data_IF_074208204839
#
_entry.id   IF_074208204839
#
_cell.length_a   1.000
_cell.length_b   1.000
_cell.length_c   1.000
_cell.angle_alpha   90.00
_cell.angle_beta   90.00
_cell.angle_gamma   90.00
#
_symmetry.space_group_name_H-M   'P 1'
#
loop_
_entity.id
_entity.type
_entity.pdbx_description
1 polymer ?
#
# COMPACT_ATOMS: atom_id res chain seq x y z
N UNK A 1 10.58 -18.13 1.28
CA UNK A 1 9.33 -16.91 1.69
C UNK A 1 8.53 -16.55 0.52
N UNK A 2 7.56 -16.62 0.19
CA UNK A 2 7.12 -16.05 -0.45
C UNK A 2 6.91 -14.72 -0.64
N UNK A 3 7.13 -14.02 -1.76
CA UNK A 3 6.68 -12.34 -2.32
C UNK A 3 5.24 -11.79 -2.79
N UNK A 4 4.63 -10.75 -2.12
CA UNK A 4 3.64 -10.10 -2.89
C UNK A 4 4.45 -8.86 -3.92
N UNK A 5 4.27 -8.73 -4.92
CA UNK A 5 5.05 -7.80 -5.79
C UNK A 5 3.81 -7.00 -6.65
N UNK A 6 4.08 -5.80 -6.44
CA UNK A 6 3.04 -4.45 -7.38
C UNK A 6 3.74 -3.73 -7.71
N UNK A 7 2.90 -2.68 -8.67
CA UNK A 7 2.86 -1.49 -8.86
C UNK A 7 2.49 -0.56 -8.47
N UNK A 8 3.12 0.12 -7.55
CA UNK A 8 2.91 2.08 -7.18
C UNK A 8 2.00 2.65 -8.12
N UNK A 9 0.22 2.43 -8.15
CA UNK A 9 -0.27 3.09 -9.05
C UNK A 9 -0.10 4.85 -9.04
N UNK A 10 -0.02 5.75 -9.78
CA UNK A 10 0.42 7.02 -10.65
C UNK A 10 -0.61 6.93 -11.01
N UNK A 11 -1.98 6.81 -11.39
CA UNK A 11 -3.20 7.43 -12.05
C UNK A 11 -4.52 8.06 -10.60
N UNK A 12 -4.11 7.78 -9.50
CA UNK A 12 -4.78 8.14 -8.30
C UNK A 12 -5.05 9.13 -8.38
N UNK A 13 -6.35 9.63 -8.90
CA UNK A 13 -6.35 11.29 -9.00
C UNK A 13 -6.27 12.12 -7.04
N UNK A 14 -6.22 11.70 -6.17
CA UNK A 14 -5.49 12.12 -5.62
C UNK A 14 -3.90 12.69 -5.26
N UNK A 15 -3.08 11.69 -6.14
CA UNK A 15 -2.11 12.05 -6.48
C UNK A 15 -1.78 13.63 -7.48
N UNK A 16 -2.86 14.20 -8.02
CA UNK A 16 -3.03 15.46 -8.67
C UNK A 16 -2.84 16.68 -7.33
N UNK A 17 -1.76 17.90 -7.70
CA UNK A 17 -1.56 18.90 -7.40
C UNK A 17 -0.15 18.93 -6.49
N UNK A 18 0.68 17.69 -6.30
CA UNK A 18 1.80 17.59 -4.97
C UNK A 18 2.68 18.27 -6.01
N UNK A 19 3.71 18.74 -5.03
CA UNK A 19 4.70 18.96 -5.74
C UNK A 19 6.02 18.46 -6.19
N UNK A 20 5.37 16.80 -5.84
CA UNK A 20 6.65 16.43 -6.30
C UNK A 20 5.11 14.89 -7.46
N UNK A 21 6.12 14.43 -7.85
CA UNK A 21 5.60 13.10 -9.19
C UNK A 21 6.28 11.84 -8.46
N UNK A 22 4.95 11.06 -8.15
CA UNK A 22 4.56 9.67 -8.07
C UNK A 22 5.28 8.85 -8.97
N UNK A 23 6.35 7.83 -8.89
CA UNK A 23 6.89 7.03 -9.99
C UNK A 23 6.06 5.52 -10.05
N UNK A 24 5.82 4.90 -10.78
CA UNK A 24 5.45 3.56 -10.83
C UNK A 24 6.31 2.65 -10.50
N UNK A 25 6.75 2.81 -9.26
CA UNK A 25 7.67 1.65 -8.55
C UNK A 25 7.38 0.38 -8.30
N UNK A 26 7.87 -0.38 -9.26
CA UNK A 26 7.55 -2.03 -8.49
C UNK A 26 8.62 -2.74 -7.17
N UNK A 27 6.90 -2.45 -6.24
CA UNK A 27 7.35 -3.13 -4.82
C UNK A 27 7.39 -4.56 -4.62
N UNK A 28 8.41 -4.97 -3.79
CA UNK A 28 8.39 -6.55 -3.31
C UNK A 28 7.87 -5.83 -1.77
N UNK A 29 6.98 -7.16 -1.34
CA UNK A 29 6.65 -7.11 -0.27
C UNK A 29 6.39 -8.50 0.33
N UNK A 30 7.25 -9.19 1.48
CA UNK A 30 6.40 -10.08 2.55
C UNK A 30 5.40 -10.81 2.16
N UNK A 31 5.09 -11.76 1.78
CA UNK A 31 3.76 -12.24 1.55
C UNK A 31 3.10 -12.50 2.65
N UNK A 32 3.23 -13.12 3.91
CA UNK A 32 2.97 -13.05 5.22
C UNK A 32 2.79 -11.66 6.09
N UNK A 33 3.87 -10.51 5.67
CA UNK A 33 3.40 -9.01 6.01
C UNK A 33 2.00 -8.54 5.96
N UNK A 34 1.38 -9.14 4.21
CA UNK A 34 0.32 -8.41 3.72
C UNK A 34 -0.48 -9.38 4.03
N UNK A 35 -0.50 -10.51 4.41
CA UNK A 35 -1.51 -11.53 4.61
C UNK A 35 -1.94 -11.19 6.19
N UNK A 36 -1.31 -11.20 7.07
CA UNK A 36 -1.61 -10.40 8.27
C UNK A 36 -2.57 -9.43 8.50
N UNK A 37 -2.04 -8.47 7.68
CA UNK A 37 -2.42 -7.46 7.48
C UNK A 37 -4.15 -7.17 7.34
N UNK A 38 -4.49 -7.97 6.44
CA UNK A 38 -5.66 -8.41 5.69
C UNK A 38 -6.65 -9.21 6.64
N UNK A 39 -5.91 -10.35 7.52
CA UNK A 39 -6.30 -11.18 8.12
C UNK A 39 -7.04 -10.01 9.14
N UNK A 40 -5.97 -9.37 9.88
CA UNK A 40 -6.34 -8.60 11.04
C UNK A 40 -7.59 -7.59 10.87
N UNK A 41 -7.33 -7.30 9.98
CA UNK A 41 -8.61 -6.24 9.04
C UNK A 41 -10.07 -7.47 9.09
N UNK A 42 -10.06 -8.06 8.23
CA UNK A 42 -11.29 -9.34 8.40
C UNK A 42 -11.68 -9.75 9.37
N UNK A 43 -11.03 -9.77 10.59
CA UNK A 43 -11.36 -10.06 11.95
C UNK A 43 -12.12 -9.31 13.04
N UNK A 44 -11.06 -8.36 12.47
CA UNK A 44 -11.95 -6.84 13.27
C UNK A 44 -13.13 -6.07 12.93
N UNK A 45 -13.29 -6.53 11.73
CA UNK A 45 -14.27 -5.74 11.19
C UNK A 45 -15.90 -6.99 10.75
N UNK A 46 -15.64 -8.35 10.91
CA UNK A 46 -16.89 -9.50 10.87
C UNK A 46 -17.83 -9.50 11.67
N UNK A 47 -17.58 -8.92 12.60
CA UNK A 47 -18.99 -8.71 13.28
C UNK A 47 -19.39 -6.96 13.00
N UNK A 48 -19.38 -6.39 12.62
CA UNK A 48 -19.65 -5.41 12.42
C UNK A 48 -20.01 -4.99 10.89
N UNK A 49 -19.53 -5.43 10.07
CA UNK A 49 -20.04 -5.72 8.65
C UNK A 49 -21.34 -6.65 8.53
N UNK A 50 -21.54 -7.80 9.01
CA UNK A 50 -22.37 -8.55 9.48
C UNK A 50 -23.77 -8.08 9.27
N UNK A 51 -23.63 -6.62 10.29
CA UNK A 51 -24.90 -5.89 10.06
C UNK A 51 -25.29 -4.74 9.26
N UNK A 52 -23.98 -4.83 8.39
CA UNK A 52 -24.65 -3.33 7.81
C UNK A 52 -25.16 -3.87 6.32
N UNK A 53 -25.59 -2.69 5.22
CA UNK A 53 -26.20 -3.29 3.64
C UNK A 53 -25.37 -3.64 2.89
N UNK A 54 -25.25 -4.74 2.24
CA UNK A 54 -24.45 -5.47 0.74
C UNK A 54 -24.23 -3.62 -0.09
N UNK A 55 -24.57 -2.81 -0.01
CA UNK A 55 -25.26 -1.81 -0.88
C UNK A 55 -23.74 -0.69 -0.28
N UNK A 56 -23.39 -0.75 1.09
CA UNK A 56 -22.89 0.30 1.83
C UNK A 56 -21.25 -0.57 1.08
N UNK A 57 -20.45 0.94 0.80
CA UNK A 57 -19.26 1.00 0.57
C UNK A 57 -18.38 0.24 1.70
N UNK A 58 -18.14 0.09 2.96
CA UNK A 58 -17.87 -0.98 3.91
C UNK A 58 -18.22 -2.17 3.86
N UNK A 59 -19.47 -2.90 3.42
CA UNK A 59 -19.48 -4.17 3.15
C UNK A 59 -18.60 -4.73 2.18
N UNK A 60 -18.70 -3.38 0.82
CA UNK A 60 -17.93 -3.70 -0.58
C UNK A 60 -16.07 -3.91 -0.15
N UNK A 61 -16.00 -3.27 0.22
CA UNK A 61 -14.64 -3.18 1.24
C UNK A 61 -14.15 -4.31 1.57
N UNK A 62 -15.21 -4.51 2.55
CA UNK A 62 -14.75 -5.85 3.65
C UNK A 62 -14.74 -7.14 2.97
N UNK A 63 -15.89 -7.33 1.96
CA UNK A 63 -15.90 -8.36 0.66
C UNK A 63 -14.62 -8.91 0.19
N UNK A 64 -13.71 -7.37 -0.52
CA UNK A 64 -12.46 -7.42 -1.14
C UNK A 64 -10.76 -7.47 -0.58
N UNK A 65 -11.05 -7.36 0.98
CA UNK A 65 -10.03 -7.08 1.60
C UNK A 65 -10.15 -8.35 2.16
N UNK A 66 -11.53 -9.54 2.31
CA UNK A 66 -11.53 -10.89 2.23
C UNK A 66 -10.92 -11.65 1.09
N UNK A 67 -11.21 -11.41 0.13
CA UNK A 67 -10.88 -12.13 -1.25
C UNK A 67 -9.40 -12.36 -0.97
N UNK A 68 -8.94 -10.87 -1.24
CA UNK A 68 -7.58 -10.52 -0.80
C UNK A 68 -6.62 -11.56 0.11
N UNK A 69 -7.13 -11.47 1.42
CA UNK A 69 -6.74 -12.22 2.31
C UNK A 69 -6.62 -14.09 1.82
N UNK A 70 -7.75 -14.31 1.49
CA UNK A 70 -7.96 -15.85 1.01
C UNK A 70 -7.05 -16.23 0.40
N UNK A 71 -6.73 -15.25 -0.99
CA UNK A 71 -5.68 -15.01 -2.12
C UNK A 71 -4.06 -15.19 -1.78
N UNK A 72 -3.96 -14.52 -1.16
CA UNK A 72 -2.50 -14.39 -0.14
C UNK A 72 -1.97 -15.81 0.49
N UNK A 73 -3.38 -16.54 1.34
CA UNK A 73 -3.27 -17.21 2.34
C UNK A 73 -2.64 -18.52 0.89
N UNK A 74 -3.62 -18.67 -0.08
CA UNK A 74 -3.61 -19.56 -0.59
C UNK A 74 -2.13 -19.71 -1.39
N UNK A 75 -1.56 -18.57 -1.75
CA UNK A 75 -0.13 -18.33 -2.52
C UNK A 75 0.89 -18.79 -1.29
N UNK A 76 0.54 -18.24 -0.09
CA UNK A 76 1.69 -18.85 1.06
C UNK A 76 1.67 -20.65 1.17
N UNK A 77 0.16 -21.21 0.84
CA UNK A 77 0.09 -22.50 0.83
C UNK A 77 0.79 -23.38 0.06
N UNK A 78 1.13 -22.64 -1.13
CA UNK A 78 1.80 -23.23 -2.28
C UNK A 78 3.24 -22.23 -2.38
N UNK A 79 3.74 -21.80 -1.51
CA UNK A 79 5.08 -21.62 -1.32
C UNK A 79 5.01 -20.69 -2.64
N UNK A 80 4.56 -19.76 -3.58
CA UNK A 80 4.40 -19.43 -4.75
C UNK A 80 4.23 -17.96 -4.45
N UNK A 81 5.08 -17.38 -5.40
CA UNK A 81 5.10 -15.43 -5.06
C UNK A 81 3.71 -15.11 -5.86
N UNK A 82 2.97 -13.55 -5.84
CA UNK A 82 1.79 -13.30 -6.32
C UNK A 82 2.29 -11.63 -6.74
N UNK A 83 1.57 -11.84 -8.32
CA UNK A 83 1.68 -10.27 -8.61
C UNK A 83 0.71 -9.75 -8.26
N UNK A 84 0.00 -8.40 -7.80
CA UNK A 84 -1.31 -7.89 -7.94
C UNK A 84 -1.39 -6.67 -8.44
N UNK A 85 -0.79 -6.08 -9.69
CA UNK A 85 -1.04 -5.06 -10.10
C UNK A 85 -2.21 -4.58 -10.68
N UNK A 86 -2.32 -3.19 -10.51
CA UNK A 86 -3.91 -2.65 -10.35
C UNK A 86 -5.01 -2.80 -9.68
N UNK A 87 -4.47 -3.45 -8.20
CA UNK A 87 -5.32 -4.16 -7.34
C UNK A 87 -5.24 -2.23 -5.92
N UNK A 88 -6.11 -1.74 -6.00
CA UNK A 88 -6.06 -0.28 -5.43
C UNK A 88 -6.03 -0.73 -3.53
N UNK A 89 -6.61 -1.60 -3.40
CA UNK A 89 -6.39 -2.05 -1.86
C UNK A 89 -4.74 -2.66 -1.65
N UNK A 90 -4.28 -3.02 -2.55
CA UNK A 90 -2.79 -3.61 -1.79
C UNK A 90 -2.43 -1.82 -1.59
N UNK A 91 -2.58 -1.43 -2.45
CA UNK A 91 -1.35 0.29 -2.18
C UNK A 91 -2.17 0.84 -0.75
N UNK A 92 -3.43 0.96 -0.86
CA UNK A 92 -3.93 1.68 0.87
C UNK A 92 -3.39 0.98 1.63
N UNK A 93 -3.78 -0.53 1.85
CA UNK A 93 -3.64 -1.23 3.14
C UNK A 93 -1.77 -1.42 3.72
N UNK A 94 -1.13 -0.92 2.33
CA UNK A 94 0.40 -1.70 2.45
C UNK A 94 1.38 -0.04 3.45
N UNK A 95 0.43 0.76 3.39
CA UNK A 95 1.40 2.01 3.77
C UNK A 95 2.36 1.91 5.25
N UNK A 96 1.23 1.54 5.88
CA UNK A 96 2.01 1.50 7.26
C UNK A 96 3.79 0.39 7.28
N UNK A 97 3.75 -0.69 6.18
CA UNK A 97 4.69 -1.69 6.20
C UNK A 97 5.81 -0.29 5.07
N UNK A 98 5.48 0.12 4.35
CA UNK A 98 6.25 1.13 3.18
C UNK A 98 6.66 1.93 4.20
N UNK A 99 6.25 2.82 5.33
CA UNK A 99 6.30 3.85 5.92
C UNK A 99 7.37 3.27 7.32
N UNK A 100 6.78 2.77 7.65
CA UNK A 100 8.01 1.08 8.77
C UNK A 100 9.09 0.80 7.66
N UNK A 101 9.28 1.23 6.44
CA UNK A 101 10.23 0.31 5.97
C UNK A 101 10.50 -1.49 6.04
N UNK A 102 9.38 -1.87 6.11
CA UNK A 102 9.37 -3.18 5.78
C UNK A 102 9.45 -4.05 4.77
N UNK A 103 9.18 -3.38 3.62
CA UNK A 103 9.26 -3.70 2.12
C UNK A 103 10.97 -4.36 1.81
N UNK A 104 10.45 -5.48 0.80
CA UNK A 104 11.82 -6.44 0.84
C UNK A 104 12.72 -5.36 -0.38
N UNK A 105 12.14 -5.00 -1.54
CA UNK A 105 12.90 -4.23 -2.40
C UNK A 105 11.87 -3.12 -3.06
N UNK A 106 12.34 -2.50 -3.93
CA UNK A 106 12.02 -1.28 -4.34
C UNK A 106 12.36 -0.95 -5.67
N UNK A 107 11.84 -1.10 -6.42
CA UNK A 107 12.76 -0.80 -8.38
C UNK A 107 12.18 1.03 -8.71
N UNK A 108 13.38 1.91 -8.59
CA UNK A 108 12.99 2.77 -9.10
C UNK A 108 12.79 2.86 -10.86
N UNK A 109 12.08 3.49 -11.41
CA UNK A 109 11.80 3.12 -12.85
C UNK A 109 13.36 4.52 -13.37
N UNK A 110 13.08 5.70 -12.44
CA UNK A 110 14.02 6.61 -13.25
C UNK A 110 15.57 6.44 -13.49
N UNK A 111 15.99 5.67 -12.20
CA UNK A 111 17.07 5.28 -11.65
C UNK A 111 17.61 4.17 -12.61
N UNK A 112 16.73 3.02 -12.89
CA UNK A 112 16.53 1.90 -13.58
C UNK A 112 17.48 0.99 -12.60
N UNK A 113 16.86 1.17 -10.80
CA UNK A 113 17.90 0.28 -10.15
C UNK A 113 17.00 -0.07 -9.24
N UNK A 114 17.24 -1.19 -8.72
CA UNK A 114 16.64 -2.03 -7.14
C UNK A 114 17.06 -1.47 -5.94
N UNK A 115 16.29 -0.88 -5.30
CA UNK A 115 16.91 -0.34 -3.47
C UNK A 115 15.64 -1.44 -2.57
N UNK A 116 17.28 -1.76 -1.94
CA UNK A 116 16.12 -2.23 -0.35
C UNK A 116 15.74 -0.89 0.67
N UNK A 117 15.05 -1.74 1.61
CA UNK A 117 14.87 -0.58 2.16
C UNK A 117 16.02 0.42 3.16
N UNK A 118 17.02 -0.22 3.49
CA UNK A 118 17.69 0.87 4.27
C UNK A 118 18.38 1.74 3.21
N UNK A 119 18.16 1.78 2.27
CA UNK A 119 18.60 2.46 1.04
C UNK A 119 17.88 3.75 1.01
N UNK A 120 16.38 3.66 1.56
CA UNK A 120 15.53 4.52 1.03
C UNK A 120 15.27 5.19 2.55
N UNK A 121 14.60 6.78 1.94
CA UNK A 121 13.82 7.68 3.24
C UNK A 121 12.40 7.35 3.24
N UNK A 122 11.92 8.09 4.31
CA UNK A 122 10.25 8.07 4.61
C UNK A 122 10.56 9.64 4.79
N UNK A 123 9.76 10.83 3.94
CA UNK A 123 9.84 11.95 3.72
C UNK A 123 8.11 11.95 4.25
N UNK A 124 7.64 13.64 5.58
CA UNK A 124 6.14 14.01 5.72
C UNK A 124 6.23 15.08 4.57
N UNK A 125 5.20 15.27 3.41
CA UNK A 125 4.92 16.63 2.90
C UNK A 125 3.55 17.09 3.90
N UNK A 126 3.38 18.34 4.11
CA UNK A 126 1.91 18.92 4.10
C UNK A 126 2.12 20.60 3.59
N UNK A 127 0.42 20.28 3.59
CA UNK A 127 -0.54 21.33 3.15
C UNK A 127 -0.39 22.34 3.89
N UNK A 128 -0.91 23.45 3.77
CA UNK A 128 -0.91 24.74 4.97
C UNK A 128 -1.97 24.65 5.46
N UNK A 129 -2.21 25.26 7.01
CA UNK A 129 -3.03 24.98 8.14
C UNK A 129 -4.18 25.01 7.61
N UNK A 130 -5.03 24.29 8.23
CA UNK A 130 -6.94 24.37 7.76
C UNK A 130 -7.40 23.52 6.66
N UNK A 131 -7.00 22.69 6.26
CA UNK A 131 -7.72 21.29 5.19
C UNK A 131 -7.79 19.60 5.94
N UNK A 132 -8.97 19.79 5.59
CA UNK A 132 -9.37 18.05 6.59
C UNK A 132 -7.89 17.33 6.00
N UNK A 133 -7.46 17.81 5.29
CA UNK A 133 -5.78 16.48 5.20
C UNK A 133 -4.97 17.51 4.62
N UNK A 134 -3.77 17.34 6.02
CA UNK A 134 -2.83 18.14 6.09
C UNK A 134 -1.74 17.79 5.43
N UNK A 135 -1.79 16.70 4.68
CA UNK A 135 -0.63 15.85 4.21
C UNK A 135 -0.79 14.59 3.90
N UNK A 136 0.94 14.10 4.34
CA UNK A 136 0.76 12.26 4.17
C UNK A 136 2.66 11.82 3.81
N UNK A 137 2.98 10.52 3.96
CA UNK A 137 4.23 10.31 4.19
C UNK A 137 4.41 9.45 2.59
N UNK A 138 5.85 9.67 2.15
CA UNK A 138 6.79 9.32 1.06
C UNK A 138 7.98 8.51 1.25
N UNK A 139 7.43 7.45 0.20
CA UNK A 139 9.12 6.99 0.70
C UNK A 139 9.72 7.06 -1.25
N UNK A 140 11.03 7.69 -0.70
CA UNK A 140 12.01 7.79 -1.64
C UNK A 140 13.14 7.03 -2.35
N UNK A 141 13.92 7.27 -2.95
CA UNK A 141 15.10 6.79 -3.31
C UNK A 141 16.24 7.54 -2.88
N UNK A 142 17.79 7.49 -3.42
CA UNK A 142 18.54 8.33 -2.96
C UNK A 142 18.80 9.52 -3.74
N UNK A 143 17.98 9.54 -4.84
CA UNK A 143 18.19 10.17 -5.98
C UNK A 143 17.19 11.64 -5.85
N UNK A 144 15.74 11.06 -4.78
CA UNK A 144 14.72 12.25 -4.27
C UNK A 144 13.31 11.45 -5.26
N UNK A 145 13.68 11.00 -6.28
CA UNK A 145 12.54 10.66 -6.59
C UNK A 145 11.41 9.69 -5.83
N UNK A 146 10.26 10.11 -5.94
CA UNK A 146 9.01 9.56 -5.12
C UNK A 146 8.44 7.83 -5.58
N UNK A 147 9.10 6.74 -4.70
CA UNK A 147 8.41 5.61 -5.22
C UNK A 147 6.90 4.88 -4.66
N UNK A 148 6.44 5.39 -3.39
CA UNK A 148 5.01 5.37 -2.72
C UNK A 148 4.97 7.02 -2.33
N UNK A 149 3.51 6.52 -1.95
CA UNK A 149 3.21 7.63 -1.32
C UNK A 149 1.50 7.34 -0.74
N UNK A 150 1.20 7.85 0.01
CA UNK A 150 -0.36 8.09 1.18
C UNK A 150 -0.53 8.82 1.47
N UNK A 151 -1.53 9.34 1.65
CA UNK A 151 -2.14 10.39 2.14
C UNK A 151 -2.69 10.46 3.37
N UNK A 152 -2.67 11.26 4.26
CA UNK A 152 -2.81 11.18 5.80
C UNK A 152 -3.83 12.07 6.28
N UNK A 153 -5.35 11.47 6.93
CA UNK A 153 -6.56 12.61 7.24
C UNK A 153 -5.56 12.69 8.91
N UNK A 154 -5.84 13.98 9.31
CA UNK A 154 -5.65 14.74 10.55
C UNK A 154 -7.17 13.41 11.49
N UNK A 155 -6.30 12.84 12.14
CA UNK A 155 -7.08 12.46 13.27
C UNK A 155 -7.71 13.07 14.58
#
# INVERSE_FOLDING_TARGET
MPFLIFTNPTDIGAYSGWDFEVLPARITLRLEDMRDIYSSYVESWRDYVSRMSKESGRHKEYVRVSELARVLTHALEQGSDIELDGHDYVWSFCSELMFDLHFVTIVCPSCNRQYGSAECSVEKWAYGSGLAAEGGRRVICPSGHTLYSCGEWCS
#
